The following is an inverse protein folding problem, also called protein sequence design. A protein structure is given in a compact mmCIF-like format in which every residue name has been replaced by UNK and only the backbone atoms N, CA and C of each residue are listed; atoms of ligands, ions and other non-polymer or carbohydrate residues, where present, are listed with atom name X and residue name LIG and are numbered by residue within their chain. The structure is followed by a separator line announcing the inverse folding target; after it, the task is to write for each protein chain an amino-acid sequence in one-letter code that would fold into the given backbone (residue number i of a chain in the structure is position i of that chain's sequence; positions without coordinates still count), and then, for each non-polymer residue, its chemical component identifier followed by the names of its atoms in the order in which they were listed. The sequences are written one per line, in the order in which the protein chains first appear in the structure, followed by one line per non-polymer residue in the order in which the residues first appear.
data_IF_269765442251
#
_entry.id   IF_269765442251
#
_cell.length_a   1.000
_cell.length_b   1.000
_cell.length_c   1.000
_cell.angle_alpha   90.00
_cell.angle_beta   90.00
_cell.angle_gamma   90.00
#
_symmetry.space_group_name_H-M   'P 1'
#
loop_
_entity.id
_entity.type
_entity.pdbx_description
1 polymer ?
#
# COMPACT_ATOMS: atom_id res chain seq x y z
N UNK A 1 18.73 -10.90 -7.94
CA UNK A 1 18.52 -12.06 -8.57
C UNK A 1 18.03 -11.88 -10.25
N UNK A 2 16.63 -10.85 -10.07
CA UNK A 2 15.61 -10.34 -11.67
C UNK A 2 16.45 -9.34 -12.27
N UNK A 3 17.32 -8.53 -11.90
CA UNK A 3 17.70 -7.26 -12.05
C UNK A 3 18.58 -7.12 -13.67
N UNK A 4 18.92 -8.19 -14.12
CA UNK A 4 19.48 -8.89 -15.20
C UNK A 4 18.83 -8.52 -16.15
N UNK A 5 17.49 -9.53 -15.96
CA UNK A 5 16.20 -9.79 -16.73
C UNK A 5 15.47 -8.60 -16.65
N UNK A 6 15.33 -8.08 -15.85
CA UNK A 6 14.66 -6.71 -15.91
C UNK A 6 15.21 -5.59 -16.88
N UNK A 7 16.76 -5.23 -16.71
CA UNK A 7 17.12 -4.47 -17.69
C UNK A 7 17.42 -4.68 -18.89
N UNK A 8 17.14 -5.98 -19.41
CA UNK A 8 16.84 -6.53 -20.77
C UNK A 8 15.61 -5.96 -21.58
N UNK A 9 14.95 -5.73 -20.50
CA UNK A 9 12.97 -5.73 -21.19
C UNK A 9 12.86 -3.95 -20.22
N UNK A 10 12.78 -3.76 -19.49
CA UNK A 10 12.65 -2.34 -19.22
C UNK A 10 13.51 -1.27 -19.35
N UNK A 11 13.81 -0.50 -20.15
CA UNK A 11 14.60 1.04 -20.09
C UNK A 11 14.35 1.78 -18.97
N UNK A 12 15.43 2.43 -18.36
CA UNK A 12 15.34 3.16 -17.43
C UNK A 12 14.96 2.96 -16.10
N UNK A 13 14.97 1.74 -15.55
CA UNK A 13 14.44 0.76 -14.75
C UNK A 13 14.46 1.29 -13.29
N UNK A 14 15.69 1.95 -13.22
CA UNK A 14 16.09 2.65 -11.63
C UNK A 14 14.60 3.49 -11.38
N UNK A 15 14.32 4.43 -12.68
CA UNK A 15 13.12 5.41 -12.44
C UNK A 15 11.44 4.63 -11.92
N UNK A 16 11.45 4.22 -11.09
CA UNK A 16 10.05 3.69 -10.92
C UNK A 16 9.04 4.71 -10.48
N UNK A 17 9.38 5.66 -10.48
CA UNK A 17 8.04 6.91 -10.45
C UNK A 17 7.71 7.20 -11.26
N UNK A 18 8.33 6.60 -12.73
CA UNK A 18 7.87 6.97 -13.86
C UNK A 18 6.63 6.13 -14.45
N UNK A 19 5.88 6.55 -14.83
CA UNK A 19 4.46 5.68 -15.39
C UNK A 19 4.86 4.61 -16.42
N UNK A 20 5.73 5.31 -17.22
CA UNK A 20 5.84 4.32 -18.72
C UNK A 20 6.72 2.95 -18.03
N UNK A 21 7.82 3.51 -17.25
CA UNK A 21 8.61 2.87 -16.32
C UNK A 21 7.84 1.13 -15.80
N UNK A 22 6.85 1.72 -14.72
CA UNK A 22 5.83 1.12 -14.02
C UNK A 22 5.17 0.45 -15.04
N UNK A 23 4.43 0.39 -15.99
CA UNK A 23 3.96 -0.09 -17.51
C UNK A 23 4.52 -1.16 -17.91
N UNK A 24 5.75 -0.78 -17.93
CA UNK A 24 7.03 -1.60 -18.86
C UNK A 24 7.19 -2.64 -17.48
N UNK A 25 7.60 -2.45 -16.07
CA UNK A 25 7.32 -3.71 -15.21
C UNK A 25 5.79 -4.79 -15.13
N UNK A 26 4.74 -3.76 -14.75
CA UNK A 26 3.45 -4.84 -15.08
C UNK A 26 3.18 -5.59 -16.46
N UNK A 27 3.98 -5.59 -17.65
CA UNK A 27 4.09 -6.07 -19.03
C UNK A 27 4.45 -7.07 -18.63
N UNK A 28 5.86 -6.94 -18.48
CA UNK A 28 6.94 -7.66 -17.95
C UNK A 28 5.72 -9.26 -17.24
N UNK A 29 5.51 -8.61 -16.17
CA UNK A 29 5.47 -9.53 -14.70
C UNK A 29 4.16 -10.03 -16.10
N UNK A 30 2.95 -9.20 -16.43
CA UNK A 30 1.66 -10.09 -16.72
C UNK A 30 2.17 -10.87 -17.74
N UNK A 31 3.25 -10.45 -19.12
CA UNK A 31 3.23 -11.70 -19.99
C UNK A 31 4.37 -12.41 -19.35
N UNK A 32 5.30 -12.54 -18.93
CA UNK A 32 5.45 -14.05 -18.00
C UNK A 32 4.67 -14.56 -16.97
N UNK A 33 3.25 -14.17 -16.93
CA UNK A 33 2.26 -15.06 -15.95
C UNK A 33 1.52 -15.53 -16.59
N UNK A 34 1.13 -15.16 -17.86
CA UNK A 34 0.00 -15.51 -18.85
C UNK A 34 1.11 -16.79 -19.48
N UNK A 35 2.08 -16.53 -19.90
CA UNK A 35 3.25 -17.69 -20.91
C UNK A 35 2.78 -18.79 -20.07
N UNK A 36 3.94 -18.69 -18.72
CA UNK A 36 4.26 -19.46 -17.68
C UNK A 36 3.05 -20.29 -17.54
N UNK A 37 1.58 -19.64 -17.14
CA UNK A 37 0.47 -20.52 -16.84
C UNK A 37 -0.03 -21.14 -17.84
N UNK A 38 -0.02 -20.43 -18.96
CA UNK A 38 -0.67 -21.09 -20.49
C UNK A 38 0.14 -22.50 -20.55
N UNK A 39 1.79 -22.48 -20.52
CA UNK A 39 2.63 -23.66 -20.37
C UNK A 39 2.21 -24.60 -19.69
N UNK A 40 1.82 -24.07 -18.60
CA UNK A 40 1.86 -25.18 -16.89
C UNK A 40 0.23 -25.81 -17.72
N UNK A 41 -0.43 -25.04 -18.36
CA UNK A 41 -2.27 -25.63 -18.35
C UNK A 41 -2.02 -26.70 -19.93
N UNK A 42 -1.19 -26.31 -20.49
CA UNK A 42 -1.20 -27.32 -22.11
C UNK A 42 -0.48 -28.27 -21.37
N UNK A 43 0.76 -27.94 -21.04
CA UNK A 43 1.58 -29.27 -20.31
C UNK A 43 0.59 -30.46 -19.44
N UNK A 44 0.01 -29.71 -18.58
CA UNK A 44 -1.01 -30.61 -17.59
C UNK A 44 -2.12 -31.42 -18.62
N UNK A 45 -2.69 -30.24 -19.51
CA UNK A 45 -3.49 -30.73 -20.48
C UNK A 45 -3.73 -31.78 -21.40
N UNK A 46 -2.09 -32.09 -21.59
CA UNK A 46 -1.36 -33.30 -22.54
C UNK A 46 -1.21 -34.60 -22.25
N UNK A 47 -0.26 -34.02 -20.67
CA UNK A 47 0.07 -35.36 -19.91
C UNK A 47 -1.49 -35.63 -18.89
N UNK A 48 -2.73 -35.90 -18.77
CA UNK A 48 -3.38 -35.94 -18.45
C UNK A 48 -4.66 -36.64 -18.98
N UNK A 49 -4.56 -36.04 -20.61
CA UNK A 49 -5.04 -37.09 -21.14
C UNK A 49 -4.31 -38.34 -21.94
N UNK A 50 -3.18 -38.42 -21.69
CA UNK A 50 -2.05 -39.02 -22.35
C UNK A 50 -2.24 -40.15 -21.12
N UNK A 51 -2.31 -40.12 -20.01
CA UNK A 51 -2.32 -40.70 -18.50
C UNK A 51 -3.75 -41.64 -18.05
N UNK A 52 -4.99 -40.67 -18.78
CA UNK A 52 -6.30 -40.88 -18.29
C UNK A 52 -6.37 -40.32 -17.01
N UNK A 53 -5.83 -39.65 -16.25
CA UNK A 53 -5.18 -38.76 -15.40
C UNK A 53 -6.27 -37.24 -15.04
N UNK A 54 -7.41 -37.82 -14.97
CA UNK A 54 -8.61 -36.37 -14.80
C UNK A 54 -8.17 -35.08 -13.99
N UNK A 55 -7.41 -35.77 -12.85
CA UNK A 55 -7.01 -34.91 -11.79
C UNK A 55 -5.93 -33.78 -12.14
N UNK A 56 -5.12 -34.28 -12.90
CA UNK A 56 -4.28 -33.76 -13.80
C UNK A 56 -4.74 -32.61 -14.68
N UNK A 57 -5.65 -33.61 -15.60
CA UNK A 57 -6.60 -32.16 -16.00
C UNK A 57 -6.96 -31.18 -16.06
N UNK A 58 -7.68 -31.40 -14.62
CA UNK A 58 -8.54 -30.41 -14.14
C UNK A 58 -7.38 -29.27 -13.47
N UNK A 59 -6.11 -29.65 -12.18
CA UNK A 59 -5.42 -28.80 -11.97
C UNK A 59 -4.82 -27.70 -13.72
N UNK A 60 -4.36 -28.62 -14.93
CA UNK A 60 -4.31 -27.52 -16.03
C UNK A 60 -5.83 -26.47 -15.99
N UNK A 61 -6.50 -26.96 -15.92
CA UNK A 61 -7.73 -26.10 -16.16
C UNK A 61 -7.52 -24.89 -15.44
N UNK A 62 -7.39 -24.82 -13.66
CA UNK A 62 -7.35 -23.93 -13.08
C UNK A 62 -5.95 -22.98 -13.31
N UNK A 63 -4.79 -23.56 -14.03
CA UNK A 63 -3.86 -22.58 -14.14
C UNK A 63 -4.73 -21.76 -15.77
N UNK A 64 -5.67 -21.99 -16.08
CA UNK A 64 -6.22 -21.28 -17.26
C UNK A 64 -6.67 -20.05 -16.28
N UNK A 65 -6.71 -20.31 -15.21
CA UNK A 65 -7.72 -19.39 -14.17
C UNK A 65 -6.66 -18.49 -13.71
N UNK A 66 -5.21 -18.73 -13.57
CA UNK A 66 -4.58 -17.76 -12.96
C UNK A 66 -3.93 -17.19 -14.01
N UNK A 67 -3.71 -17.23 -15.56
CA UNK A 67 -3.69 -16.76 -16.58
C UNK A 67 -4.05 -15.61 -16.75
N UNK A 68 -5.72 -15.89 -16.37
CA UNK A 68 -6.77 -14.58 -16.03
C UNK A 68 -6.10 -13.62 -15.05
N UNK A 69 -5.80 -14.59 -14.02
CA UNK A 69 -5.23 -13.26 -12.81
C UNK A 69 -4.13 -12.03 -13.48
N UNK A 70 -2.94 -13.01 -14.21
CA UNK A 70 -2.14 -12.57 -14.78
C UNK A 70 -2.46 -10.82 -16.16
N UNK A 71 -3.57 -11.42 -16.59
CA UNK A 71 -3.99 -10.83 -17.89
C UNK A 71 -4.90 -9.41 -16.95
N UNK A 72 -5.62 -9.68 -15.46
CA UNK A 72 -6.30 -8.41 -14.93
C UNK A 72 -4.89 -7.99 -14.47
N UNK A 73 -3.80 -7.84 -14.09
CA UNK A 73 -2.56 -7.60 -13.96
C UNK A 73 -2.56 -6.97 -14.78
N UNK A 74 -2.01 -7.13 -16.24
CA UNK A 74 -1.57 -6.49 -17.29
C UNK A 74 -2.51 -5.47 -17.58
N UNK A 75 -3.69 -5.34 -17.97
CA UNK A 75 -4.53 -4.50 -17.75
C UNK A 75 -4.47 -3.35 -16.89
N UNK A 76 -4.65 -3.63 -15.83
CA UNK A 76 -4.74 -2.69 -14.81
C UNK A 76 -3.26 -2.03 -15.00
N UNK A 77 -1.85 -2.13 -15.01
CA UNK A 77 -1.01 -1.26 -15.51
C UNK A 77 -0.94 -0.55 -16.56
N UNK A 78 -1.70 -1.11 -17.79
CA UNK A 78 -2.14 -0.66 -18.95
C UNK A 78 -2.73 0.50 -19.08
N UNK A 79 -3.23 0.48 -18.09
CA UNK A 79 -4.72 1.74 -17.84
C UNK A 79 -4.08 2.27 -17.06
N UNK A 80 -3.67 2.02 -15.93
CA UNK A 80 -2.52 3.14 -14.77
C UNK A 80 -2.02 4.07 -15.72
N UNK A 81 -1.40 3.69 -16.37
CA UNK A 81 -0.38 4.47 -17.26
C UNK A 81 -1.14 5.83 -17.91
N UNK A 82 -2.56 5.58 -18.05
CA UNK A 82 -3.31 6.88 -19.30
C UNK A 82 -3.42 8.04 -18.74
N UNK A 83 -2.98 8.99 -19.72
CA UNK A 83 -2.87 10.64 -18.67
C UNK A 83 -4.09 11.04 -18.35
N UNK A 84 -4.56 11.70 -17.47
CA UNK A 84 -5.51 12.27 -16.94
C UNK A 84 -6.08 12.68 -18.30
N UNK A 85 -7.67 12.86 -18.09
CA UNK A 85 -8.40 12.89 -19.02
C UNK A 85 -9.78 13.78 -18.39
N UNK A 86 -11.03 14.14 -19.15
CA UNK A 86 -12.18 14.61 -18.68
C UNK A 86 -12.79 14.28 -17.44
N UNK A 87 -13.04 12.96 -17.74
CA UNK A 87 -13.51 11.90 -16.98
C UNK A 87 -12.56 11.83 -15.47
N UNK A 88 -11.63 11.38 -15.59
CA UNK A 88 -10.38 10.98 -14.47
C UNK A 88 -9.51 12.38 -14.43
N UNK A 89 -9.59 13.49 -14.46
CA UNK A 89 -8.36 14.54 -13.97
C UNK A 89 -7.25 14.57 -13.29
N UNK A 90 -7.66 13.56 -12.36
CA UNK A 90 -6.59 13.12 -11.71
C UNK A 90 -5.26 11.94 -11.72
N UNK A 91 -6.18 11.59 -12.82
CA UNK A 91 -5.73 10.37 -14.10
C UNK A 91 -5.66 9.09 -13.34
N UNK A 92 -5.37 7.88 -13.82
CA UNK A 92 -5.88 6.46 -13.80
C UNK A 92 -5.22 5.80 -12.97
N UNK A 93 -4.43 6.72 -11.99
CA UNK A 93 -3.09 5.16 -11.46
C UNK A 93 -3.93 4.68 -10.58
N UNK A 94 -4.64 4.90 -9.78
CA UNK A 94 -5.97 3.79 -8.86
C UNK A 94 -6.28 2.79 -9.49
N UNK A 95 -6.23 2.52 -11.08
CA UNK A 95 -6.76 1.00 -11.62
C UNK A 95 -5.17 -0.07 -11.48
N UNK A 96 -4.50 0.51 -10.80
CA UNK A 96 -3.71 -0.77 -10.30
C UNK A 96 -3.90 -1.15 -8.92
N UNK A 97 -4.43 -0.61 -7.99
CA UNK A 97 -5.26 -0.92 -7.26
C UNK A 97 -6.63 -1.42 -7.53
N UNK A 98 -7.26 -1.26 -8.31
CA UNK A 98 -8.52 -1.88 -8.44
C UNK A 98 -7.83 -3.50 -9.13
N UNK A 99 -7.39 -3.34 -10.28
CA UNK A 99 -6.30 -4.71 -10.48
C UNK A 99 -6.02 -5.60 -9.34
N UNK A 100 -5.62 -5.31 -8.34
CA UNK A 100 -5.26 -5.97 -7.24
C UNK A 100 -6.15 -6.62 -6.38
N UNK A 101 -7.03 -5.37 -5.96
CA UNK A 101 -8.63 -5.80 -5.56
C UNK A 101 -9.21 -7.55 -6.07
N UNK A 102 -8.76 -6.93 -7.16
CA UNK A 102 -9.93 -8.30 -8.70
C UNK A 102 -9.13 -9.19 -8.46
N UNK A 103 -7.87 -9.34 -8.29
CA UNK A 103 -6.79 -10.48 -8.03
C UNK A 103 -7.02 -11.01 -6.94
N UNK A 104 -7.35 -10.81 -5.73
CA UNK A 104 -7.46 -11.06 -4.45
C UNK A 104 -8.70 -11.35 -3.96
N UNK A 105 -9.69 -10.74 -4.96
CA UNK A 105 -11.10 -11.12 -5.14
C UNK A 105 -10.94 -13.54 -5.57
N UNK A 106 -10.43 -13.20 -6.64
CA UNK A 106 -9.88 -14.36 -7.28
C UNK A 106 -9.37 -15.55 -6.51
N UNK A 107 -8.70 -14.72 -5.93
CA UNK A 107 -7.72 -15.96 -4.59
C UNK A 107 -9.37 -16.39 -3.89
N UNK A 108 -9.99 -15.22 -3.19
CA UNK A 108 -11.08 -15.82 -2.41
C UNK A 108 -11.67 -16.60 -2.58
N UNK A 109 -12.47 -16.70 -3.67
CA UNK A 109 -13.38 -17.47 -4.91
C UNK A 109 -12.73 -18.73 -5.07
N UNK A 110 -11.40 -19.16 -5.46
CA UNK A 110 -10.69 -19.71 -5.29
C UNK A 110 -10.54 -21.00 -4.17
N UNK A 111 -10.26 -20.15 -2.47
CA UNK A 111 -9.94 -20.65 -1.65
C UNK A 111 -11.44 -20.93 -1.32
N UNK A 112 -12.55 -20.50 -1.28
CA UNK A 112 -14.28 -21.06 -0.69
C UNK A 112 -14.50 -22.21 -1.64
N UNK A 113 -13.63 -22.38 -2.94
CA UNK A 113 -14.00 -23.27 -4.56
C UNK A 113 -13.46 -24.58 -3.19
N UNK A 114 -11.92 -24.38 -3.51
CA UNK A 114 -11.48 -25.86 -2.60
C UNK A 114 -11.67 -26.23 -1.06
N UNK A 115 -12.06 -25.18 -0.44
CA UNK A 115 -12.78 -25.44 1.15
C UNK A 115 -14.24 -26.41 0.87
N UNK A 116 -14.90 -25.77 -0.03
CA UNK A 116 -16.41 -26.69 -0.59
C UNK A 116 -16.11 -28.02 -1.41
N UNK A 117 -15.27 -28.04 -1.99
CA UNK A 117 -14.54 -29.49 -2.49
C UNK A 117 -14.34 -30.59 -1.60
N UNK A 118 -13.03 -29.82 -0.86
CA UNK A 118 -12.37 -30.72 0.55
C UNK A 118 -13.36 -31.19 1.38
N UNK A 119 -14.56 -30.20 1.59
CA UNK A 119 -15.27 -31.14 2.90
C UNK A 119 -16.55 -32.08 1.80
N UNK A 120 -16.67 -31.87 1.00
CA UNK A 120 -17.62 -32.77 -0.14
C UNK A 120 -16.70 -34.23 -0.15
N UNK A 121 -15.05 -34.14 -0.15
CA UNK A 121 -14.62 -35.81 -0.35
C UNK A 121 -14.50 -36.24 1.55
N UNK A 122 -14.35 -35.11 2.38
CA UNK A 122 -14.19 -35.78 3.76
C UNK A 122 -15.73 -36.66 3.78
N UNK A 123 -16.93 -35.55 3.46
CA UNK A 123 -18.16 -36.29 3.58
C UNK A 123 -18.49 -37.43 2.92
N UNK A 124 -17.83 -37.52 1.35
CA UNK A 124 -17.77 -38.32 0.78
C UNK A 124 -16.97 -40.28 1.52
N UNK A 125 -16.01 -39.82 1.69
CA UNK A 125 -15.11 -40.90 2.33
C UNK A 125 -14.57 -41.29 1.26
N UNK A 126 -14.27 -40.24 -0.05
CA UNK A 126 -13.00 -40.47 -1.12
C UNK A 126 -11.65 -40.32 -1.12
N UNK A 127 -10.99 -41.57 -1.14
CA UNK A 127 -9.94 -42.19 -1.29
C UNK A 127 -9.20 -42.07 -2.47
N UNK A 128 -7.86 -40.99 -2.23
CA UNK A 128 -7.38 -40.76 -3.57
C UNK A 128 -6.69 -42.20 -4.16
N UNK A 129 -6.98 -42.61 -4.99
CA UNK A 129 -6.44 -44.42 -5.57
C UNK A 129 -5.70 -43.55 -7.12
N UNK A 130 -4.41 -44.02 -7.37
CA UNK A 130 -3.90 -44.13 -8.76
C UNK A 130 -4.40 -44.93 -9.72
N UNK A 131 -4.27 -44.86 -10.98
CA UNK A 131 -5.14 -45.99 -11.84
C UNK A 131 -3.55 -46.89 -12.25
N UNK A 132 -2.90 -46.41 -12.10
CA UNK A 132 -0.99 -47.08 -12.43
C UNK A 132 0.39 -46.62 -11.59
N UNK A 133 0.97 -47.25 -11.72
CA UNK A 133 2.44 -46.80 -10.71
C UNK A 133 2.92 -45.63 -11.93
N UNK A 134 3.07 -45.81 -13.24
CA UNK A 134 3.31 -44.90 -14.14
C UNK A 134 2.79 -43.87 -14.43
N UNK A 135 1.21 -43.54 -14.11
CA UNK A 135 0.56 -42.90 -13.50
C UNK A 135 0.97 -41.73 -12.23
N UNK A 136 1.44 -42.51 -11.60
CA UNK A 136 1.99 -41.81 -10.07
C UNK A 136 2.64 -41.14 -10.65
N UNK A 137 4.43 -41.25 -11.33
CA UNK A 137 5.24 -41.29 -11.49
C UNK A 137 5.12 -40.14 -12.60
N UNK A 138 4.23 -39.74 -13.66
CA UNK A 138 4.31 -39.27 -13.99
C UNK A 138 3.42 -37.73 -13.33
N UNK A 139 2.33 -37.78 -12.72
CA UNK A 139 1.77 -36.89 -11.76
C UNK A 139 2.70 -36.26 -10.70
N UNK A 140 3.53 -36.73 -10.24
CA UNK A 140 4.52 -36.19 -9.23
C UNK A 140 6.15 -35.17 -9.86
N UNK A 141 5.92 -35.85 -11.24
CA UNK A 141 6.77 -34.53 -11.82
C UNK A 141 6.00 -33.81 -12.29
N UNK A 142 5.34 -33.72 -12.96
CA UNK A 142 4.04 -32.57 -13.14
C UNK A 142 4.22 -31.83 -12.14
N UNK A 143 3.39 -32.27 -11.20
CA UNK A 143 3.83 -31.45 -9.95
C UNK A 143 4.79 -30.83 -9.11
N UNK A 144 5.47 -31.40 -9.29
CA UNK A 144 7.06 -31.23 -8.78
C UNK A 144 7.67 -29.50 -9.53
N UNK A 145 7.46 -29.78 -11.43
CA UNK A 145 7.24 -28.89 -12.22
C UNK A 145 6.57 -27.91 -12.06
N UNK A 146 5.60 -28.08 -11.86
CA UNK A 146 4.28 -27.25 -11.33
C UNK A 146 5.10 -26.06 -10.28
N UNK A 147 5.17 -26.71 -8.95
CA UNK A 147 5.90 -26.03 -8.13
C UNK A 147 6.94 -25.49 -8.20
N UNK A 148 8.43 -26.01 -8.73
CA UNK A 148 9.10 -25.12 -9.21
C UNK A 148 8.69 -23.63 -10.02
N UNK A 149 7.77 -24.29 -10.75
CA UNK A 149 7.57 -22.49 -11.73
C UNK A 149 6.95 -21.86 -10.66
N UNK A 150 5.82 -22.12 -10.20
CA UNK A 150 5.18 -21.19 -9.30
C UNK A 150 6.09 -20.70 -7.88
N UNK A 151 6.79 -21.33 -7.63
CA UNK A 151 7.66 -20.76 -6.97
C UNK A 151 8.90 -19.54 -7.43
N UNK A 152 8.84 -20.11 -8.62
CA UNK A 152 9.66 -19.03 -9.46
C UNK A 152 9.05 -17.71 -9.67
N UNK A 153 7.95 -17.93 -10.05
CA UNK A 153 6.51 -16.58 -10.37
C UNK A 153 6.61 -16.10 -9.26
N UNK A 154 6.38 -16.75 -7.94
CA UNK A 154 6.19 -15.75 -6.65
C UNK A 154 7.25 -14.89 -6.41
N UNK A 155 8.36 -15.56 -6.35
CA UNK A 155 9.97 -14.66 -5.96
C UNK A 155 10.28 -13.57 -7.27
N UNK A 156 9.75 -13.99 -8.47
CA UNK A 156 9.67 -12.83 -9.10
C UNK A 156 8.90 -11.52 -9.10
N UNK A 157 7.61 -11.63 -9.36
CA UNK A 157 6.68 -10.72 -9.09
C UNK A 157 6.47 -10.19 -8.01
N UNK A 158 6.85 -10.64 -6.28
CA UNK A 158 7.28 -10.09 -5.26
C UNK A 158 8.38 -9.38 -5.22
N UNK A 159 9.63 -9.82 -5.73
CA UNK A 159 10.74 -8.32 -6.13
C UNK A 159 10.40 -7.74 -7.08
N UNK A 160 9.65 -7.81 -8.23
CA UNK A 160 9.27 -6.72 -8.70
C UNK A 160 8.16 -5.43 -8.49
N UNK A 161 7.38 -6.48 -7.37
CA UNK A 161 6.44 -6.31 -6.69
C UNK A 161 7.20 -4.44 -6.01
N UNK A 162 7.84 -5.48 -5.35
CA UNK A 162 8.45 -4.26 -3.72
C UNK A 162 8.78 -3.42 -4.81
N UNK A 163 9.79 -3.62 -5.77
CA UNK A 163 10.65 -2.61 -6.24
C UNK A 163 10.07 -1.07 -6.43
N UNK A 164 8.62 -1.71 -6.97
CA UNK A 164 7.60 -0.72 -7.79
C UNK A 164 6.51 -0.51 -7.18
N UNK A 165 6.65 -0.69 -5.87
CA UNK A 165 5.41 -0.48 -4.79
C UNK A 165 4.14 -0.60 -5.16
N UNK A 166 4.15 -2.10 -6.11
CA UNK A 166 2.98 -2.22 -6.82
C UNK A 166 1.94 -3.16 -6.11
N UNK A 167 0.73 -2.96 -5.14
CA UNK A 167 -0.41 -3.81 -4.71
C UNK A 167 -0.50 -4.61 -5.83
N UNK A 168 -0.59 -4.70 -7.12
CA UNK A 168 -1.54 -5.35 -8.21
C UNK A 168 -0.32 -6.89 -8.27
N UNK A 169 1.00 -6.21 -8.24
CA UNK A 169 2.13 -7.44 -8.16
C UNK A 169 2.10 -7.97 -7.35
N UNK A 170 2.10 -7.77 -6.18
CA UNK A 170 1.94 -8.42 -5.03
C UNK A 170 1.19 -9.22 -4.58
N UNK A 171 -0.40 -8.80 -5.26
CA UNK A 171 -1.35 -9.97 -5.27
C UNK A 171 -1.03 -11.01 -6.04
N UNK A 172 -0.79 -10.52 -7.21
CA UNK A 172 -0.27 -11.63 -7.91
C UNK A 172 0.78 -12.80 -7.80
N UNK A 173 1.68 -11.96 -6.38
CA UNK A 173 2.72 -12.95 -5.93
C UNK A 173 2.09 -13.84 -4.99
N UNK A 174 1.02 -13.20 -4.50
CA UNK A 174 0.25 -14.08 -3.20
C UNK A 174 -0.35 -15.22 -3.60
N UNK A 175 -0.94 -15.32 -4.90
CA UNK A 175 -1.57 -15.67 -5.91
C UNK A 175 -0.72 -16.74 -6.43
N UNK A 176 0.24 -16.67 -7.08
CA UNK A 176 0.92 -17.75 -7.01
C UNK A 176 1.71 -18.70 -6.13
N UNK A 177 2.04 -17.80 -5.09
CA UNK A 177 1.94 -18.28 -3.58
C UNK A 177 1.07 -19.30 -2.87
N UNK A 178 -0.08 -19.17 -3.04
CA UNK A 178 -1.18 -20.00 -2.69
C UNK A 178 -1.12 -21.58 -3.48
N UNK A 179 -1.15 -21.15 -5.03
CA UNK A 179 -0.89 -21.94 -6.03
C UNK A 179 0.38 -23.20 -5.68
N UNK A 180 1.83 -22.37 -5.18
CA UNK A 180 2.76 -23.22 -4.66
C UNK A 180 2.43 -24.56 -3.59
N UNK A 181 1.75 -23.73 -2.57
CA UNK A 181 1.09 -24.09 -1.06
C UNK A 181 0.48 -25.27 -1.58
N UNK A 182 -0.81 -24.90 -2.45
CA UNK A 182 -1.84 -25.77 -2.34
C UNK A 182 -1.22 -27.49 -3.57
N UNK A 183 -0.48 -26.70 -4.32
CA UNK A 183 0.30 -27.82 -4.89
C UNK A 183 1.08 -28.53 -4.16
N UNK A 184 2.15 -27.98 -3.38
CA UNK A 184 2.88 -28.94 -2.06
C UNK A 184 2.04 -29.67 -1.73
N UNK A 185 0.84 -29.48 -0.50
CA UNK A 185 0.16 -30.61 -0.28
C UNK A 185 -0.31 -31.50 -0.88
N UNK A 186 -0.82 -31.14 -2.29
CA UNK A 186 -1.14 -32.03 -2.96
C UNK A 186 -0.47 -33.44 -3.13
N UNK A 187 1.26 -33.04 -3.55
CA UNK A 187 2.11 -33.50 -3.92
C UNK A 187 2.44 -34.59 -2.56
N UNK A 188 1.98 -34.05 -1.41
CA UNK A 188 2.70 -34.92 -0.55
C UNK A 188 1.37 -35.70 -0.08
N UNK A 189 0.05 -35.53 -0.08
CA UNK A 189 -0.93 -36.08 0.09
C UNK A 189 -0.92 -37.17 -0.95
N UNK A 190 -0.13 -37.17 -2.11
CA UNK A 190 -0.61 -38.23 -3.52
C UNK A 190 0.67 -39.06 -2.69
N UNK A 191 1.70 -38.85 -2.49
CA UNK A 191 2.91 -39.71 -1.82
C UNK A 191 2.31 -40.48 -0.34
N UNK A 192 1.38 -39.56 0.67
CA UNK A 192 0.78 -40.27 1.43
C UNK A 192 -0.49 -41.55 1.42
N UNK A 193 -0.83 -40.95 0.51
CA UNK A 193 -2.09 -42.03 0.15
C UNK A 193 -1.73 -43.58 -0.42
N UNK A 194 -0.46 -43.56 -1.18
CA UNK A 194 0.47 -44.66 -1.32
C UNK A 194 0.24 -45.39 -0.15
N UNK A 195 0.72 -44.92 0.78
CA UNK A 195 0.95 -45.86 2.61
C UNK A 195 -0.43 -45.88 3.26
N UNK A 196 -1.26 -45.21 2.83
CA UNK A 196 -2.84 -45.06 3.66
C UNK A 196 -4.17 -44.76 2.93
N UNK A 197 -4.25 -45.84 2.19
CA UNK A 197 -5.31 -46.03 1.01
C UNK A 197 -6.41 -45.65 1.71
N UNK A 198 -7.21 -46.06 2.51
CA UNK A 198 -8.64 -45.79 3.58
C UNK A 198 -8.58 -44.42 3.87
N UNK A 199 -7.70 -43.59 4.13
CA UNK A 199 -8.22 -41.93 4.55
C UNK A 199 -8.14 -41.39 3.80
N UNK A 200 -9.18 -40.44 3.69
CA UNK A 200 -9.13 -39.11 3.39
C UNK A 200 -8.60 -38.50 2.97
N UNK A 201 -7.06 -38.25 2.72
CA UNK A 201 -6.24 -37.29 3.61
C UNK A 201 -6.21 -36.40 2.89
N UNK A 202 -6.24 -36.07 1.56
CA UNK A 202 -6.57 -34.78 0.47
C UNK A 202 -7.45 -33.95 0.85
N UNK A 203 -8.82 -34.43 1.55
CA UNK A 203 -9.69 -33.99 1.82
C UNK A 203 -9.35 -32.81 2.95
N UNK A 204 -8.72 -33.56 4.19
CA UNK A 204 -8.25 -33.05 5.66
C UNK A 204 -7.38 -31.77 5.24
N UNK A 205 -6.20 -32.16 4.23
CA UNK A 205 -5.46 -31.24 3.43
C UNK A 205 -5.64 -29.93 3.16
N UNK A 206 -6.60 -30.26 2.07
CA UNK A 206 -7.63 -29.28 1.41
C UNK A 206 -7.97 -28.55 2.23
N UNK A 207 -9.04 -28.55 3.28
CA UNK A 207 -9.41 -27.56 4.31
C UNK A 207 -8.18 -26.95 4.36
N UNK A 208 -7.11 -27.54 5.37
CA UNK A 208 -6.39 -26.72 6.18
C UNK A 208 -5.79 -25.60 4.92
N UNK A 209 -5.44 -26.14 3.52
CA UNK A 209 -4.69 -25.58 2.98
C UNK A 209 -5.56 -23.91 2.12
N UNK A 210 -6.76 -24.49 2.04
CA UNK A 210 -8.02 -23.43 1.70
C UNK A 210 -8.29 -21.80 2.87
N UNK A 211 -8.34 -22.70 4.31
CA UNK A 211 -7.94 -21.80 5.07
C UNK A 211 -6.81 -21.21 5.15
N UNK A 212 -5.63 -21.18 4.49
CA UNK A 212 -4.58 -20.57 4.51
C UNK A 212 -4.50 -19.46 3.30
N UNK A 213 -5.05 -19.81 2.19
CA UNK A 213 -5.49 -19.44 1.09
C UNK A 213 -6.54 -18.12 1.19
N UNK A 214 -7.26 -18.55 2.03
CA UNK A 214 -8.32 -17.86 2.32
C UNK A 214 -7.71 -16.32 3.20
N UNK A 215 -6.93 -16.42 4.42
CA UNK A 215 -6.07 -15.84 5.37
C UNK A 215 -5.18 -14.75 4.37
N UNK A 216 -4.60 -15.88 3.71
CA UNK A 216 -3.94 -15.06 2.57
C UNK A 216 -4.42 -13.83 1.47
N UNK A 217 -5.57 -14.25 1.03
CA UNK A 217 -6.46 -13.30 0.01
C UNK A 217 -7.37 -12.33 0.75
N UNK A 218 -7.42 -12.58 1.96
CA UNK A 218 -8.51 -11.55 2.93
C UNK A 218 -7.17 -10.62 3.04
N UNK A 219 -5.87 -10.40 3.66
CA UNK A 219 -4.40 -9.97 3.96
C UNK A 219 -4.21 -9.00 2.67
N UNK A 220 -4.16 -9.67 1.77
CA UNK A 220 -4.27 -9.08 0.06
C UNK A 220 -4.72 -8.11 0.15
N UNK A 221 -6.14 -8.05 0.08
CA UNK A 221 -7.62 -7.58 -0.02
C UNK A 221 -7.48 -5.87 0.73
N UNK A 222 -7.40 -6.65 2.13
CA UNK A 222 -7.17 -5.68 3.12
C UNK A 222 -5.96 -4.39 2.66
N UNK A 223 -4.97 -4.71 2.16
CA UNK A 223 -4.00 -4.07 1.76
C UNK A 223 -4.18 -2.97 0.89
N UNK A 224 -5.22 -3.75 0.22
CA UNK A 224 -5.41 -2.85 -1.06
C UNK A 224 -6.33 -1.74 -1.07
N UNK A 225 -7.60 -2.13 0.02
CA UNK A 225 -8.87 -1.24 0.37
C UNK A 225 -8.12 -0.26 1.06
N UNK A 226 -6.88 -0.14 2.08
CA UNK A 226 -6.30 0.16 2.91
C UNK A 226 -5.66 1.80 2.01
N UNK A 227 -4.97 0.95 0.97
CA UNK A 227 -4.77 2.11 0.04
C UNK A 227 -6.17 2.74 -0.49
N UNK A 228 -7.03 2.07 -1.24
CA UNK A 228 -8.29 2.86 -1.46
C UNK A 228 -8.48 3.89 -0.90
N UNK A 229 -8.98 3.58 0.43
CA UNK A 229 -9.69 4.76 1.40
C UNK A 229 -8.48 5.55 2.09
N UNK A 230 -7.24 6.12 1.53
CA UNK A 230 -6.47 6.54 2.40
C UNK A 230 -5.20 5.97 2.95
N UNK A 231 -3.96 4.93 3.02
CA UNK A 231 -3.78 4.71 3.74
C UNK A 231 -3.05 5.99 4.57
N UNK A 232 -2.49 6.12 5.54
CA UNK A 232 -1.66 7.22 6.79
C UNK A 232 -0.08 7.21 5.57
N UNK A 233 0.54 8.27 5.07
CA UNK A 233 1.50 7.98 3.72
C UNK A 233 3.11 7.67 5.10
N UNK A 234 3.41 7.00 4.77
CA UNK A 234 4.97 7.27 5.73
C UNK A 234 5.71 8.51 6.60
N UNK A 235 5.65 8.14 7.73
CA UNK A 235 5.88 8.79 8.54
C UNK A 235 7.35 9.61 7.74
N UNK A 236 8.57 8.88 7.63
CA UNK A 236 9.96 9.02 7.15
C UNK A 236 9.55 10.01 5.42
N UNK A 237 8.58 9.75 4.42
CA UNK A 237 8.78 10.30 3.22
C UNK A 237 8.21 12.07 3.57
N UNK A 238 6.70 11.96 4.94
CA UNK A 238 6.52 12.95 5.50
C UNK A 238 7.28 13.88 6.14
N UNK A 239 8.24 13.71 6.32
CA UNK A 239 9.59 14.56 7.37
C UNK A 239 10.50 15.05 6.32
N UNK A 240 10.60 14.24 5.27
CA UNK A 240 11.28 14.30 4.26
C UNK A 240 11.33 15.68 3.70
N UNK A 241 9.41 16.08 3.25
CA UNK A 241 8.86 16.93 2.65
C UNK A 241 9.50 18.09 3.59
N UNK A 242 8.62 17.88 4.88
CA UNK A 242 9.09 19.49 5.48
C UNK A 242 10.32 19.77 6.13
N UNK A 243 11.15 18.61 6.09
CA UNK A 243 12.81 19.33 6.27
C UNK A 243 12.97 20.19 5.13
N UNK A 244 12.64 19.03 3.83
CA UNK A 244 13.03 20.41 2.40
C UNK A 244 12.44 21.42 2.40
N UNK A 245 11.32 21.80 2.89
CA UNK A 245 10.56 22.88 2.50
C UNK A 245 10.97 23.73 3.17
N UNK A 246 11.01 23.12 4.89
CA UNK A 246 11.80 23.98 5.92
C UNK A 246 12.97 24.47 5.76
N UNK A 247 14.02 24.05 4.73
CA UNK A 247 15.13 24.48 4.68
C UNK A 247 15.75 25.11 3.21
N UNK A 248 14.02 24.92 2.35
CA UNK A 248 14.51 25.73 1.05
C UNK A 248 14.63 27.22 0.91
N UNK A 249 14.84 28.10 2.26
CA UNK A 249 15.10 29.45 1.94
C UNK A 249 14.87 29.81 3.22
N UNK A 250 16.00 30.82 3.86
CA UNK A 250 16.04 31.24 5.19
C UNK A 250 14.52 32.16 5.61
N UNK A 251 13.77 32.52 4.77
CA UNK A 251 12.65 33.69 5.18
C UNK A 251 11.89 32.38 5.63
N UNK A 252 11.44 30.89 5.61
CA UNK A 252 11.06 29.83 6.03
C UNK A 252 10.95 30.08 7.98
N UNK A 253 9.87 29.88 8.13
CA UNK A 253 9.92 30.13 9.53
C UNK A 253 9.81 28.77 10.48
N UNK A 254 7.97 28.30 9.82
CA UNK A 254 8.05 26.79 10.09
C UNK A 254 7.11 26.10 8.60
N UNK A 255 6.96 25.24 8.89
CA UNK A 255 6.08 24.17 8.00
C UNK A 255 5.12 23.39 9.35
N UNK A 256 3.84 23.51 8.72
CA UNK A 256 2.84 22.18 9.42
C UNK A 256 2.06 22.05 8.74
N UNK A 257 0.90 21.34 9.15
CA UNK A 257 -0.49 20.76 8.84
C UNK A 257 -0.20 20.06 6.95
N UNK A 258 1.11 19.05 7.13
CA UNK A 258 1.05 18.62 6.01
C UNK A 258 0.25 17.24 5.76
N UNK A 259 -0.09 17.33 4.63
CA UNK A 259 -1.52 16.19 4.49
C UNK A 259 -0.89 15.55 3.08
N UNK A 260 -0.83 14.68 2.76
CA UNK A 260 -0.46 13.83 1.52
C UNK A 260 -1.76 12.55 1.11
N UNK A 261 -2.15 12.70 -0.16
CA UNK A 261 -3.34 12.02 -0.67
C UNK A 261 -2.61 11.08 -1.97
N UNK A 262 -2.81 9.99 -1.74
CA UNK A 262 -2.22 9.22 -2.82
C UNK A 262 -3.79 8.70 -3.94
N UNK A 263 -3.52 9.83 -5.17
CA UNK A 263 -4.37 8.96 -6.23
C UNK A 263 -3.83 7.54 -7.08
N UNK A 264 -2.58 6.68 -6.59
CA UNK A 264 -1.91 5.82 -7.36
C UNK A 264 -0.62 5.80 -7.50
N UNK A 265 0.25 5.22 -7.51
CA UNK A 265 1.35 4.92 -8.10
C UNK A 265 2.00 6.24 -9.03
N UNK A 266 2.89 6.96 -8.41
CA UNK A 266 3.35 8.08 -8.97
C UNK A 266 2.86 9.43 -8.99
N UNK A 267 1.46 9.61 -8.68
CA UNK A 267 0.45 10.34 -8.65
C UNK A 267 0.41 10.90 -7.05
N UNK A 268 0.61 11.53 -6.32
CA UNK A 268 0.35 12.08 -4.81
C UNK A 268 -0.09 13.33 -5.15
N UNK A 269 -0.90 13.86 -4.00
CA UNK A 269 -1.30 15.55 -3.75
C UNK A 269 -0.75 15.82 -2.37
N UNK A 270 -0.70 16.82 -2.39
CA UNK A 270 0.60 17.12 -1.11
C UNK A 270 -0.11 18.44 -0.90
N UNK A 271 -0.50 19.02 -0.06
CA UNK A 271 -0.79 20.21 1.02
C UNK A 271 -0.10 20.61 2.01
N UNK A 272 0.58 21.33 2.20
CA UNK A 272 1.25 22.34 3.61
C UNK A 272 1.00 23.77 3.66
N UNK A 273 1.31 23.90 5.09
CA UNK A 273 1.41 25.50 5.32
C UNK A 273 2.58 25.64 5.41
N UNK A 274 3.12 26.90 5.40
CA UNK A 274 4.46 27.81 5.65
C UNK A 274 4.13 28.96 5.92
N UNK A 275 5.17 28.75 7.03
CA UNK A 275 5.04 30.16 7.99
C UNK A 275 6.04 31.01 7.61
N UNK A 276 5.87 32.38 6.82
CA UNK A 276 6.75 33.15 6.82
C UNK A 276 6.18 34.40 7.63
N UNK A 277 7.37 35.69 7.80
CA UNK A 277 7.58 36.65 8.48
C UNK A 277 6.35 37.66 7.99
N UNK A 278 5.10 38.24 8.82
CA UNK A 278 4.09 39.07 8.44
C UNK A 278 4.72 40.17 7.97
N UNK A 279 5.87 41.03 8.00
CA UNK A 279 6.67 42.22 7.55
C UNK A 279 7.17 41.87 6.17
N UNK A 280 7.03 40.87 5.83
CA UNK A 280 8.06 40.29 4.39
C UNK A 280 7.03 40.86 3.33
N UNK A 281 8.06 41.10 2.27
CA UNK A 281 6.65 41.69 0.74
C UNK A 281 6.20 40.52 0.51
N UNK A 282 5.04 40.86 0.45
CA UNK A 282 3.76 39.85 -0.12
C UNK A 282 4.50 39.08 -1.55
N UNK A 283 4.55 39.57 -2.73
CA UNK A 283 5.00 39.54 -3.60
C UNK A 283 6.52 38.84 -3.65
N UNK A 284 7.45 38.80 -3.27
CA UNK A 284 8.79 38.56 -2.58
C UNK A 284 8.38 36.95 -2.56
N UNK A 285 7.73 36.86 -1.47
CA UNK A 285 6.99 36.08 -0.15
C UNK A 285 6.50 34.93 -1.61
N UNK A 286 5.12 35.41 -2.27
CA UNK A 286 4.79 34.61 -3.33
C UNK A 286 5.70 33.87 -4.07
N UNK A 287 6.89 34.25 -4.38
CA UNK A 287 7.77 33.88 -5.57
C UNK A 287 8.70 33.25 -4.93
N UNK A 288 8.70 33.29 -3.37
CA UNK A 288 9.64 32.05 -2.68
C UNK A 288 8.56 30.82 -2.42
N UNK A 289 7.25 31.01 -2.39
CA UNK A 289 6.64 30.04 -2.14
C UNK A 289 6.40 29.28 -3.49
N UNK A 290 6.01 29.56 -4.92
CA UNK A 290 6.10 29.29 -5.52
C UNK A 290 7.01 28.11 -6.52
N UNK A 291 8.39 28.77 -5.93
CA UNK A 291 9.64 27.97 -5.93
C UNK A 291 9.33 26.95 -5.57
N UNK A 292 9.73 26.80 -4.05
CA UNK A 292 8.93 25.86 -3.16
C UNK A 292 8.07 24.97 -3.43
N UNK A 293 7.10 25.03 -3.98
CA UNK A 293 5.82 24.17 -4.73
C UNK A 293 6.75 23.42 -5.61
N UNK A 294 7.00 24.18 -7.13
CA UNK A 294 7.69 23.81 -8.19
C UNK A 294 8.73 22.58 -7.96
N UNK A 295 9.88 22.39 -6.73
CA UNK A 295 10.44 21.81 -6.24
C UNK A 295 10.26 20.96 -5.59
N UNK A 296 9.16 21.19 -4.67
CA UNK A 296 8.57 19.75 -4.22
C UNK A 296 8.23 18.69 -5.26
N UNK A 297 7.13 19.30 -6.14
CA UNK A 297 6.78 18.80 -7.21
C UNK A 297 7.67 17.56 -8.66
N UNK A 298 8.88 18.78 -9.08
CA UNK A 298 9.95 17.74 -9.57
C UNK A 298 10.64 16.87 -8.67
N UNK A 299 11.24 17.25 -7.22
CA UNK A 299 11.64 16.07 -6.48
C UNK A 299 10.87 15.07 -6.00
N UNK A 300 9.63 15.30 -6.02
CA UNK A 300 8.77 14.29 -4.82
C UNK A 300 7.95 13.38 -5.68
N UNK A 301 7.40 13.45 -7.37
CA UNK A 301 6.76 13.30 -8.10
C UNK A 301 5.45 13.91 -7.78
N UNK A 302 5.24 14.82 -7.30
CA UNK A 302 3.54 15.13 -6.86
C UNK A 302 3.00 16.57 -7.59
N UNK A 303 1.34 16.73 -7.03
CA UNK A 303 0.92 17.53 -7.44
C UNK A 303 0.96 19.04 -6.12
N UNK A 304 1.77 19.71 -5.92
CA UNK A 304 1.57 20.31 -4.60
C UNK A 304 1.11 22.19 -4.41
N UNK A 305 0.67 22.02 -3.27
CA UNK A 305 -0.19 23.55 -3.15
C UNK A 305 0.24 23.66 -1.56
N UNK A 306 1.17 24.52 -1.42
CA UNK A 306 1.36 25.62 -0.21
C UNK A 306 0.64 26.78 0.02
N UNK A 307 0.07 26.31 1.47
CA UNK A 307 -1.14 27.38 2.07
C UNK A 307 0.12 28.60 2.82
N UNK A 308 0.31 29.98 2.59
CA UNK A 308 1.31 30.61 2.79
C UNK A 308 0.35 31.28 4.24
N UNK A 309 1.21 31.14 5.51
CA UNK A 309 0.65 31.54 6.61
C UNK A 309 1.51 32.58 7.29
N UNK A 310 1.47 34.61 7.13
CA UNK A 310 2.25 35.34 7.72
C UNK A 310 2.00 35.53 9.13
N UNK A 311 3.54 34.84 10.05
CA UNK A 311 3.29 34.90 11.25
C UNK A 311 4.11 36.65 11.91
N UNK A 312 3.16 36.84 13.15
CA UNK A 312 4.11 37.84 13.68
C UNK A 312 5.13 37.01 14.96
N UNK A 313 6.05 37.91 14.69
CA UNK A 313 7.08 37.15 15.91
C UNK A 313 7.46 37.86 17.05
N UNK A 314 7.43 39.07 16.73
CA UNK A 314 7.85 39.88 17.60
C UNK A 314 6.45 41.39 17.77
N UNK A 315 6.05 41.20 19.15
CA UNK A 315 4.85 42.32 19.63
C UNK A 315 4.30 42.48 20.94
N UNK A 316 4.22 43.95 21.57
CA UNK A 316 4.07 43.41 23.00
C UNK A 316 2.49 42.76 22.90
N UNK A 317 1.65 42.79 22.24
CA UNK A 317 0.60 41.62 21.98
C UNK A 317 0.92 40.27 21.97
N UNK A 318 1.75 39.59 21.29
CA UNK A 318 2.01 38.38 21.32
C UNK A 318 2.97 38.01 22.39
N UNK A 319 3.77 38.89 23.39
CA UNK A 319 4.12 38.63 24.49
C UNK A 319 3.57 38.43 25.96
N UNK A 320 2.15 39.43 26.00
CA UNK A 320 1.61 39.45 26.37
C UNK A 320 0.61 37.75 26.47
N UNK A 321 0.06 37.99 24.87
CA UNK A 321 -0.95 36.59 25.08
C UNK A 321 -0.08 35.16 24.77
N UNK A 322 1.15 35.26 25.00
CA UNK A 322 2.19 33.68 25.11
C UNK A 322 2.17 33.66 26.79
N UNK A 323 2.49 34.92 27.87
CA UNK A 323 2.43 34.69 29.42
C UNK A 323 0.69 34.35 30.17
N UNK A 324 0.00 34.58 28.90
CA UNK A 324 -1.47 33.70 29.55
C UNK A 324 -1.75 33.05 28.59
N UNK A 325 -1.00 32.50 27.82
CA UNK A 325 -1.14 31.17 27.29
C UNK A 325 -0.54 29.89 28.23
N UNK A 326 1.09 30.71 28.51
CA UNK A 326 1.81 29.41 29.65
C UNK A 326 1.39 29.66 30.77
N UNK A 327 0.42 30.73 31.06
CA UNK A 327 -0.27 30.44 32.31
C UNK A 327 -1.71 29.19 32.66
N UNK A 328 -2.00 29.33 31.26
CA UNK A 328 -3.67 28.21 31.15
C UNK A 328 -2.55 26.84 30.85
N UNK A 329 -1.75 26.86 30.33
CA UNK A 329 -0.76 25.51 29.91
C UNK A 329 -0.64 24.94 31.31
N UNK A 330 -0.20 25.78 32.21
CA UNK A 330 0.56 25.48 33.57
C UNK A 330 -0.56 25.08 34.36
N UNK A 331 -2.04 25.30 34.55
CA UNK A 331 -3.28 25.34 35.15
C UNK A 331 -3.73 23.88 34.65
N UNK A 332 -3.55 23.60 33.53
CA UNK A 332 -4.34 22.42 32.94
C UNK A 332 -3.05 20.81 33.61
N UNK A 333 -1.70 21.49 33.81
CA UNK A 333 -1.21 20.54 34.35
C UNK A 333 0.15 20.96 34.50
N UNK A 334 0.81 21.07 35.90
CA UNK A 334 2.07 21.93 35.97
C UNK A 334 3.06 21.76 35.06
N UNK A 335 2.96 20.32 35.04
CA UNK A 335 4.49 19.76 34.31
C UNK A 335 4.54 19.97 32.53
N UNK A 336 3.11 20.35 32.06
CA UNK A 336 3.10 20.62 31.19
C UNK A 336 4.14 22.55 30.46
N UNK A 337 4.50 22.52 29.09
CA UNK A 337 5.57 23.31 28.76
C UNK A 337 5.28 23.76 27.75
N UNK A 338 5.04 24.99 27.07
CA UNK A 338 4.81 25.93 25.62
C UNK A 338 6.38 26.41 25.73
N UNK A 339 5.90 26.25 24.13
CA UNK A 339 7.38 26.39 23.37
C UNK A 339 6.86 26.98 22.25
N UNK A 340 7.68 27.72 21.10
CA UNK A 340 7.42 28.18 19.49
C UNK A 340 6.10 28.88 19.71
N UNK A 341 5.88 29.48 20.56
CA UNK A 341 4.95 30.66 20.16
C UNK A 341 4.82 31.54 19.59
N UNK A 342 4.07 31.49 18.26
CA UNK A 342 3.67 32.70 17.26
C UNK A 342 2.10 32.84 17.34
N UNK A 343 2.01 33.97 16.28
CA UNK A 343 0.75 34.35 16.14
C UNK A 343 0.61 34.90 14.81
N UNK A 344 -0.96 34.53 14.09
CA UNK A 344 -0.69 34.91 13.03
C UNK A 344 -2.39 35.66 13.03
N UNK A 345 -2.13 37.00 12.97
CA UNK A 345 -3.55 38.18 13.30
C UNK A 345 -3.62 38.65 11.76
N UNK A 346 -5.00 38.36 12.15
CA UNK A 346 -6.34 38.97 10.62
C UNK A 346 -7.44 39.35 11.41
N UNK A 347 -8.07 39.73 10.21
CA UNK A 347 -9.14 40.81 10.16
C UNK A 347 -10.07 40.30 11.34
N UNK A 348 -10.66 39.02 11.42
CA UNK A 348 -11.54 38.06 11.52
C UNK A 348 -11.11 37.51 12.89
N UNK A 349 -10.40 36.69 13.09
CA UNK A 349 -9.70 35.75 13.81
C UNK A 349 -8.12 36.22 14.16
N UNK A 350 -7.55 35.42 15.40
CA UNK A 350 -6.05 35.15 15.44
C UNK A 350 -5.96 34.13 16.19
N UNK A 351 -5.04 33.46 14.97
CA UNK A 351 -4.64 32.07 15.36
C UNK A 351 -3.03 32.15 16.23
N UNK A 352 -3.09 31.27 17.48
CA UNK A 352 -1.89 31.49 18.20
C UNK A 352 -1.21 30.14 18.13
N UNK A 353 -0.07 29.73 17.55
CA UNK A 353 0.52 28.67 17.21
C UNK A 353 1.78 28.41 18.03
N UNK A 354 1.38 27.44 18.61
CA UNK A 354 2.69 27.32 19.80
C UNK A 354 2.45 25.56 20.20
N UNK A 355 3.91 24.96 20.61
CA UNK A 355 3.84 23.42 20.99
C UNK A 355 4.08 23.38 22.30
N UNK A 356 3.40 22.41 22.47
CA UNK A 356 2.72 21.80 24.36
C UNK A 356 3.70 20.67 24.56
N UNK A 357 4.50 20.44 24.93
CA UNK A 357 5.57 19.53 25.48
C UNK A 357 4.92 18.80 26.59
N UNK A 358 5.18 17.86 26.99
CA UNK A 358 3.68 16.37 27.65
C UNK A 358 4.53 15.84 28.48
N UNK A 359 4.83 15.04 29.58
CA UNK A 359 5.40 14.22 29.76
C UNK A 359 4.54 12.62 29.55
N UNK A 360 5.56 11.43 29.22
CA UNK A 360 5.02 10.46 28.06
C UNK A 360 4.15 9.33 28.88
N UNK A 361 3.59 9.49 31.02
CA UNK A 361 2.78 9.17 31.30
C UNK A 361 1.76 9.84 31.54
N UNK A 362 1.36 11.04 31.01
CA UNK A 362 0.20 11.50 30.92
C UNK A 362 -0.82 11.02 30.33
N UNK A 363 -2.33 10.93 31.24
CA UNK A 363 -3.40 9.87 30.94
C UNK A 363 -4.66 10.88 29.92
N UNK A 364 -3.87 12.01 30.10
CA UNK A 364 -5.13 12.85 28.84
C UNK A 364 -4.41 12.33 27.51
N UNK A 365 -5.42 12.26 26.67
CA UNK A 365 -4.88 12.41 24.97
C UNK A 365 -5.00 13.94 24.52
N UNK A 366 -3.79 14.10 23.29
CA UNK A 366 -3.45 15.02 22.82
C UNK A 366 -5.08 15.64 22.18
N UNK A 367 -5.76 15.38 21.59
CA UNK A 367 -6.99 15.72 21.36
C UNK A 367 -7.60 16.78 22.64
N UNK A 368 -7.71 15.79 24.00
CA UNK A 368 -8.48 16.55 24.90
C UNK A 368 -7.41 17.49 25.51
N UNK A 369 -6.26 17.53 25.37
CA UNK A 369 -5.26 18.65 25.58
C UNK A 369 -5.57 19.98 24.91
N UNK A 370 -5.81 19.97 23.80
CA UNK A 370 -6.26 20.41 22.75
C UNK A 370 -7.42 21.43 22.87
N UNK A 371 -8.23 20.79 22.95
CA UNK A 371 -9.55 21.30 23.41
C UNK A 371 -9.44 22.02 24.29
N UNK A 372 -9.39 21.33 25.66
CA UNK A 372 -8.95 22.56 26.99
C UNK A 372 -8.75 23.90 26.64
N UNK A 373 -7.11 23.89 25.46
CA UNK A 373 -6.23 24.52 25.62
C UNK A 373 -7.20 25.64 24.77
N UNK A 374 -7.69 25.37 23.74
CA UNK A 374 -8.09 26.53 22.72
C UNK A 374 -10.01 26.94 23.55
N UNK A 375 -10.45 25.94 24.70
CA UNK A 375 -11.70 26.21 24.94
C UNK A 375 -11.13 27.36 25.96
N UNK A 376 -9.92 27.40 26.51
CA UNK A 376 -9.40 28.02 27.95
C UNK A 376 -9.06 29.40 26.95
N UNK A 377 -8.34 29.68 25.56
CA UNK A 377 -7.64 30.91 25.32
C UNK A 377 -9.30 31.59 24.81
N UNK A 378 -10.24 30.99 24.10
CA UNK A 378 -11.06 31.43 24.20
C UNK A 378 -12.33 32.04 24.63
N UNK A 379 -12.26 31.98 26.05
CA UNK A 379 -12.53 33.14 27.17
C UNK A 379 -11.70 34.43 27.35
N UNK A 380 -10.41 34.48 27.27
CA UNK A 380 -9.63 35.28 27.25
C UNK A 380 -10.27 36.44 25.57
N UNK A 381 -10.35 35.84 24.73
CA UNK A 381 -11.12 36.82 23.26
C UNK A 381 -11.99 35.55 22.76
N UNK A 382 -13.01 35.91 22.02
CA UNK A 382 -13.44 34.74 21.30
C UNK A 382 -13.46 34.61 19.88
N UNK A 383 -12.14 35.72 19.47
CA UNK A 383 -11.46 35.94 18.34
C UNK A 383 -10.48 35.05 18.32
N UNK A 384 -9.62 34.25 19.54
CA UNK A 384 -8.60 33.73 19.68
C UNK A 384 -8.63 32.26 19.22
N UNK A 385 -7.65 31.36 18.25
CA UNK A 385 -7.68 30.15 18.04
C UNK A 385 -6.76 29.62 18.73
N UNK A 386 -6.24 28.67 19.57
CA UNK A 386 -5.10 27.83 19.44
C UNK A 386 -5.23 26.74 18.50
N UNK A 387 -3.62 27.13 17.99
CA UNK A 387 -3.32 25.50 16.91
C UNK A 387 -1.94 24.86 17.78
N UNK A 388 -2.13 23.80 18.35
CA UNK A 388 -1.32 23.24 19.23
C UNK A 388 -0.86 22.11 18.62
N UNK A 389 0.76 21.56 18.87
CA UNK A 389 1.10 20.56 18.46
C UNK A 389 1.65 20.14 20.22
N UNK A 390 0.98 18.91 19.98
CA UNK A 390 1.52 18.39 21.54
C UNK A 390 2.73 17.32 21.38
N UNK A 391 3.71 18.07 21.91
CA UNK A 391 5.00 17.00 22.11
C UNK A 391 5.34 16.07 23.31
N UNK A 392 5.82 14.45 23.26
CA UNK A 392 6.42 14.03 24.58
C UNK A 392 7.45 14.15 24.67
N UNK A 393 7.88 14.09 25.92
CA UNK A 393 9.02 14.54 26.65
C UNK A 393 9.76 13.70 27.85
#
# INVERSE_FOLDING_TARGET
MFEKLVGRFVKNAGDVNNPAVREAYGRLSGVTGILLNVILCLSKIVVGFLTGAISVVSDGVNNLSDAGSSVITFIGFKLSSKKPDKGHPFGHGRTEYFAGLAVSAVILIVAVQLLIESVRKIAAGEASAFASPTVFVVTLCVLCLSILVKCWMFLFNRSLGKKIDSAAMLATATDSLSDCVATSVVLVCAVLSRFMPDLPIDGYAGVAVSLFIAFAGIKSMKSVVDLLMGEAPDPEFCKQIADYAMHYNELIIGVHDLVVHDYGPGRKMITLHVEVPAEANVLQMHDVIDNIERSIEEKFNSKTTIHMDPVITTSERLSELKKQCVKIVSEIQPDFSLHDFRMNEGDTHTNLIFDVAIPYDTKMTAHEIEDQIDAAVKKIDPNLNARINVEYK
#
